data_IF_298783555642
#
_entry.id   IF_298783555642
#
_cell.length_a   1.000
_cell.length_b   1.000
_cell.length_c   1.000
_cell.angle_alpha   90.00
_cell.angle_beta   90.00
_cell.angle_gamma   90.00
#
_symmetry.space_group_name_H-M   'P 1'
#
loop_
_entity.id
_entity.type
_entity.pdbx_description
1 polymer ?
#
# COMPACT_ATOMS: atom_id res chain seq x y z
N UNK A 1 -11.50 16.66 2.55
CA UNK A 1 -11.13 18.00 1.33
C UNK A 1 -11.68 17.21 0.34
N UNK A 2 -12.62 18.03 0.02
CA UNK A 2 -13.26 18.03 -1.16
C UNK A 2 -12.30 18.36 -2.85
N UNK A 3 -13.04 17.77 -3.59
CA UNK A 3 -11.96 18.15 -5.17
C UNK A 3 -12.06 19.37 -5.47
N UNK A 4 -10.97 19.90 -6.04
CA UNK A 4 -10.38 20.94 -6.26
C UNK A 4 -11.13 21.51 -7.23
N UNK A 5 -12.43 21.80 -7.65
CA UNK A 5 -13.32 22.77 -8.65
C UNK A 5 -12.65 23.88 -9.25
N UNK A 6 -11.45 24.02 -8.36
CA UNK A 6 -11.17 25.93 -9.49
C UNK A 6 -11.88 26.91 -9.19
N UNK A 7 -12.74 26.97 -8.27
CA UNK A 7 -13.69 28.10 -7.75
C UNK A 7 -13.06 28.47 -6.97
N UNK A 8 -12.02 28.68 -6.62
CA UNK A 8 -11.54 29.25 -5.20
C UNK A 8 -11.74 28.80 -3.72
N UNK A 9 -12.47 27.75 -3.22
CA UNK A 9 -13.25 27.23 -2.57
C UNK A 9 -12.25 26.07 -1.42
N UNK A 10 -11.62 25.18 -2.90
CA UNK A 10 -10.78 24.43 -2.05
C UNK A 10 -9.88 24.84 -0.88
N UNK A 11 -9.36 23.99 0.14
CA UNK A 11 -8.55 24.44 1.52
C UNK A 11 -7.10 24.61 0.71
N UNK A 12 -5.84 25.59 0.54
CA UNK A 12 -5.07 25.89 0.49
C UNK A 12 -4.70 27.05 1.94
N UNK A 13 -2.91 27.12 1.51
CA UNK A 13 -2.05 28.08 1.73
C UNK A 13 -2.38 27.25 3.77
N UNK A 14 -2.03 27.99 4.85
CA UNK A 14 -2.28 27.96 6.31
C UNK A 14 -3.56 27.03 6.60
N UNK A 15 -4.46 27.66 6.06
CA UNK A 15 -5.96 26.82 6.66
C UNK A 15 -6.16 25.39 6.28
N UNK A 16 -5.10 24.67 4.97
CA UNK A 16 -5.43 23.43 4.67
C UNK A 16 -4.11 22.74 5.73
N UNK A 17 -2.81 23.14 6.10
CA UNK A 17 -1.75 22.70 6.66
C UNK A 17 -2.33 22.98 7.93
N UNK A 18 -3.23 23.33 8.92
CA UNK A 18 -4.08 23.96 10.25
C UNK A 18 -4.96 22.47 9.92
N UNK A 19 -5.51 22.25 9.34
CA UNK A 19 -6.62 21.10 8.80
C UNK A 19 -5.63 20.01 8.84
N UNK A 20 -4.96 20.07 8.17
CA UNK A 20 -4.15 18.42 8.04
C UNK A 20 -3.65 18.14 9.38
N UNK A 21 -2.68 19.19 10.09
CA UNK A 21 -1.89 19.09 11.19
C UNK A 21 -2.54 18.77 12.32
N UNK A 22 -3.84 19.67 12.48
CA UNK A 22 -4.69 19.86 13.57
C UNK A 22 -5.66 18.52 14.06
N UNK A 23 -6.54 18.26 12.69
CA UNK A 23 -7.90 17.42 12.89
C UNK A 23 -7.27 16.50 11.87
N UNK A 24 -6.68 16.04 10.71
CA UNK A 24 -6.45 15.03 9.69
C UNK A 24 -6.27 13.90 10.48
N UNK A 25 -4.85 14.68 10.46
CA UNK A 25 -3.73 13.29 11.40
C UNK A 25 -4.27 13.06 12.18
N UNK A 26 -4.62 13.92 13.55
CA UNK A 26 -4.98 13.04 14.97
C UNK A 26 -6.06 12.37 15.48
N UNK A 27 -6.88 12.72 13.80
CA UNK A 27 -8.04 11.78 13.48
C UNK A 27 -7.52 10.37 13.21
N UNK A 28 -6.87 10.12 12.13
CA UNK A 28 -6.80 9.06 11.44
C UNK A 28 -5.79 8.11 12.49
N UNK A 29 -4.88 8.88 13.23
CA UNK A 29 -4.16 8.33 14.11
C UNK A 29 -5.15 7.60 15.30
N UNK A 30 -6.16 7.91 15.57
CA UNK A 30 -6.99 7.87 16.46
C UNK A 30 -8.25 6.82 16.61
N UNK A 31 -7.67 6.13 15.10
CA UNK A 31 -8.87 5.19 14.51
C UNK A 31 -8.40 3.80 15.48
N UNK A 32 -9.71 3.78 15.88
CA UNK A 32 -9.85 2.19 17.06
C UNK A 32 -9.24 0.90 15.92
N UNK A 33 -8.70 -0.16 16.75
CA UNK A 33 -8.22 -1.17 15.51
C UNK A 33 -8.81 -2.45 16.80
N UNK A 34 -9.35 -3.09 16.03
CA UNK A 34 -9.98 -4.80 16.67
C UNK A 34 -9.58 -6.04 15.77
N UNK A 35 -9.97 -7.15 16.00
CA UNK A 35 -10.41 -8.44 15.34
C UNK A 35 -10.69 -8.29 14.30
N UNK A 36 -11.73 -7.41 13.98
CA UNK A 36 -12.92 -7.38 13.11
C UNK A 36 -12.44 -6.47 11.91
N UNK A 37 -11.73 -5.39 12.25
CA UNK A 37 -11.48 -3.93 11.53
C UNK A 37 -10.52 -4.43 10.13
N UNK A 38 -11.50 -3.72 9.04
CA UNK A 38 -11.04 -4.12 7.56
C UNK A 38 -9.43 -3.98 7.20
N UNK A 39 -9.18 -4.20 6.69
CA UNK A 39 -7.37 -4.20 6.23
C UNK A 39 -7.18 -2.48 5.70
N UNK A 40 -8.19 -2.07 5.14
CA UNK A 40 -8.08 -0.53 4.37
C UNK A 40 -8.00 0.22 5.95
N UNK A 41 -9.16 -0.03 6.90
CA UNK A 41 -8.76 0.79 7.97
C UNK A 41 -7.62 0.47 8.92
N UNK A 42 -6.86 -0.21 8.88
CA UNK A 42 -6.04 -0.96 9.50
C UNK A 42 -4.74 -0.31 8.92
N UNK A 43 -4.34 -0.48 7.55
CA UNK A 43 -3.78 0.65 6.56
C UNK A 43 -3.89 2.32 7.07
N UNK A 44 -5.06 2.67 6.82
CA UNK A 44 -5.27 4.03 7.16
C UNK A 44 -5.16 4.39 8.32
N UNK A 45 -4.85 3.53 9.54
CA UNK A 45 -4.19 4.35 11.07
C UNK A 45 -2.79 3.98 11.22
N UNK A 46 -2.23 2.61 10.54
CA UNK A 46 -0.32 2.26 10.47
C UNK A 46 -0.23 3.43 9.50
N UNK A 47 -0.38 3.75 8.15
CA UNK A 47 0.01 4.86 7.42
C UNK A 47 0.42 6.17 8.19
N UNK A 48 -1.01 6.62 9.45
CA UNK A 48 -0.91 7.65 10.02
C UNK A 48 0.17 7.76 11.74
N UNK A 49 0.05 6.36 12.15
CA UNK A 49 0.50 6.09 13.68
C UNK A 49 1.57 7.22 13.94
N UNK A 50 3.02 6.88 12.90
CA UNK A 50 4.00 7.17 13.03
C UNK A 50 4.08 8.48 12.53
N UNK A 51 3.47 8.76 11.51
CA UNK A 51 4.04 10.06 10.25
C UNK A 51 3.60 11.54 10.73
N UNK A 52 4.18 12.27 10.09
CA UNK A 52 3.53 13.30 9.70
C UNK A 52 3.55 14.26 8.86
N UNK A 53 2.78 15.15 8.51
CA UNK A 53 2.71 16.68 7.62
C UNK A 53 4.09 16.84 7.65
N UNK A 54 4.64 16.97 6.84
CA UNK A 54 6.33 17.28 6.72
C UNK A 54 6.18 18.67 5.57
N UNK A 55 5.52 19.25 4.89
CA UNK A 55 4.80 19.67 4.03
C UNK A 55 4.80 21.36 4.47
N UNK A 56 5.19 22.44 4.72
CA UNK A 56 5.83 23.46 5.32
C UNK A 56 4.63 24.82 4.37
N UNK A 57 4.41 24.23 2.85
CA UNK A 57 3.63 25.05 2.09
C UNK A 57 2.49 24.69 1.90
N UNK A 58 1.17 25.26 2.55
CA UNK A 58 -0.01 24.47 2.15
C UNK A 58 -0.52 24.68 0.66
N UNK A 59 0.37 25.77 -0.04
CA UNK A 59 -0.22 26.12 -1.55
C UNK A 59 0.46 24.79 -2.09
N UNK A 60 1.69 24.42 -2.08
CA UNK A 60 2.38 23.58 -2.86
C UNK A 60 2.21 21.89 -2.58
N UNK A 61 1.34 21.90 -0.72
CA UNK A 61 0.49 20.58 -0.22
C UNK A 61 -1.13 20.42 -1.20
N UNK A 62 -1.56 21.63 -1.98
CA UNK A 62 -2.79 21.87 -2.68
C UNK A 62 -2.18 21.67 -3.95
N UNK A 63 -1.23 21.64 -4.30
CA UNK A 63 -1.13 21.22 -6.02
C UNK A 63 -0.60 20.18 -5.86
N UNK A 64 -0.06 19.27 -5.14
CA UNK A 64 0.02 18.22 -5.04
C UNK A 64 -0.88 17.04 -4.59
N UNK A 65 -1.87 17.41 -3.79
CA UNK A 65 -3.67 16.86 -3.66
C UNK A 65 -3.97 16.80 -4.86
N UNK A 66 -3.89 18.07 -5.24
CA UNK A 66 -4.81 17.98 -6.89
C UNK A 66 -4.00 17.52 -8.36
N UNK A 67 -2.79 16.74 -8.32
CA UNK A 67 -2.01 16.05 -9.07
C UNK A 67 -2.68 14.38 -8.59
N UNK A 68 -2.85 14.25 -7.44
CA UNK A 68 -3.47 12.44 -7.00
C UNK A 68 -4.62 12.45 -6.94
N UNK A 69 -5.71 13.70 -6.78
CA UNK A 69 -7.30 13.82 -7.25
C UNK A 69 -7.74 13.15 -8.26
N UNK A 70 -6.66 13.30 -9.65
CA UNK A 70 -6.83 13.49 -10.96
C UNK A 70 -6.75 11.84 -11.38
N UNK A 71 -6.04 11.01 -10.44
CA UNK A 71 -5.73 9.80 -10.51
C UNK A 71 -7.57 8.81 -10.56
N UNK A 72 -7.58 8.34 -11.12
CA UNK A 72 -9.32 7.33 -11.19
C UNK A 72 -9.09 5.95 -11.10
N UNK A 73 -8.76 5.89 -9.44
CA UNK A 73 -8.53 4.40 -8.58
C UNK A 73 -9.95 3.55 -8.51
N UNK A 74 -10.77 3.72 -9.69
CA UNK A 74 -11.93 2.74 -10.06
C UNK A 74 -11.99 2.04 -11.34
N UNK A 75 -10.87 3.14 -12.45
CA UNK A 75 -10.41 2.59 -13.53
C UNK A 75 -9.24 1.73 -13.67
N UNK A 76 -9.26 0.20 -14.21
CA UNK A 76 -8.51 -1.20 -14.57
C UNK A 76 -6.87 -0.05 -14.51
N UNK A 77 -6.87 0.28 -15.73
CA UNK A 77 -5.73 0.65 -16.41
C UNK A 77 -4.93 1.94 -15.55
N UNK A 78 -5.78 2.93 -14.84
CA UNK A 78 -5.00 3.53 -13.90
C UNK A 78 -4.75 3.20 -12.39
N UNK A 79 -5.30 1.76 -11.85
CA UNK A 79 -4.56 1.34 -10.90
C UNK A 79 -3.66 0.79 -10.98
N UNK A 80 -3.43 -0.51 -12.53
CA UNK A 80 -2.15 -0.72 -12.80
C UNK A 80 -1.35 0.12 -13.36
N UNK A 81 -1.18 1.15 -13.43
CA UNK A 81 -0.74 2.56 -13.86
C UNK A 81 0.62 2.98 -12.54
N UNK A 82 -0.30 2.85 -11.36
CA UNK A 82 -0.62 3.39 -10.41
C UNK A 82 0.68 2.47 -9.73
N UNK A 83 0.24 1.31 -9.29
CA UNK A 83 0.84 0.09 -8.89
C UNK A 83 2.06 -0.28 -9.50
N UNK A 84 2.79 0.14 -10.46
CA UNK A 84 3.75 -0.08 -11.19
C UNK A 84 4.83 1.02 -10.85
N UNK A 85 3.84 2.66 -10.73
CA UNK A 85 4.51 3.82 -9.99
C UNK A 85 4.77 3.35 -8.81
N UNK A 86 4.36 3.01 -8.00
CA UNK A 86 4.45 2.86 -6.54
C UNK A 86 5.63 1.80 -6.45
N UNK A 87 6.06 0.23 -7.42
CA UNK A 87 6.62 -0.71 -7.63
C UNK A 87 8.24 -0.27 -8.06
N UNK A 88 8.19 1.37 -8.87
CA UNK A 88 9.12 2.20 -9.09
C UNK A 88 10.01 3.15 -8.04
N UNK A 89 8.94 3.56 -6.90
CA UNK A 89 9.27 3.80 -5.07
C UNK A 89 9.50 2.98 -4.68
N UNK A 90 9.36 2.02 -4.66
CA UNK A 90 9.63 0.94 -3.70
C UNK A 90 11.38 0.67 -3.86
N UNK A 91 11.64 -0.10 -5.23
CA UNK A 91 12.99 -0.33 -5.86
C UNK A 91 13.76 0.88 -5.76
N UNK A 92 13.34 2.40 -5.72
CA UNK A 92 14.03 3.37 -5.38
C UNK A 92 14.44 3.54 -4.04
N UNK A 93 13.55 3.48 -2.91
CA UNK A 93 13.56 3.03 -1.66
C UNK A 93 14.72 1.60 -1.19
N UNK A 94 14.98 0.93 -2.40
CA UNK A 94 15.82 -0.46 -1.95
C UNK A 94 17.02 -0.01 -2.37
N UNK A 95 17.32 0.87 -3.10
CA UNK A 95 18.67 1.66 -3.78
C UNK A 95 18.83 2.70 -2.91
N UNK A 96 18.02 3.60 -2.20
CA UNK A 96 18.69 4.62 -1.23
C UNK A 96 19.64 3.91 0.02
N UNK A 97 19.45 2.72 0.08
CA UNK A 97 20.27 2.58 1.20
C UNK A 97 20.19 2.54 2.72
N UNK A 98 19.00 4.03 3.24
CA UNK A 98 19.03 4.33 4.00
C UNK A 98 18.40 3.19 5.19
N UNK A 99 18.91 3.43 6.06
CA UNK A 99 18.55 2.73 7.85
C UNK A 99 18.70 0.97 8.11
N UNK A 100 19.37 0.91 7.36
CA UNK A 100 19.92 -0.77 7.65
C UNK A 100 18.85 -1.85 6.99
N UNK A 101 18.18 -1.39 6.60
CA UNK A 101 17.19 -2.33 5.78
C UNK A 101 17.70 -3.24 4.60
N UNK A 102 17.79 -4.18 4.72
CA UNK A 102 17.63 -5.22 2.96
C UNK A 102 16.79 -5.57 2.21
N UNK A 103 16.72 -4.80 1.23
CA UNK A 103 15.42 -5.36 0.07
C UNK A 103 16.08 -6.72 -0.19
N UNK A 104 14.93 -7.56 -0.93
CA UNK A 104 15.34 -8.81 -1.80
C UNK A 104 14.81 -7.72 -2.86
N UNK A 105 16.24 -7.72 -3.70
CA UNK A 105 16.23 -7.39 -5.21
C UNK A 105 15.10 -7.77 -6.62
N UNK A 106 14.22 -7.13 -6.63
CA UNK A 106 13.22 -7.83 -7.76
C UNK A 106 13.31 -8.94 -8.79
N UNK A 107 14.54 -8.80 -9.44
CA UNK A 107 15.29 -10.11 -10.41
C UNK A 107 15.13 -11.04 -9.48
N UNK A 108 15.27 -11.31 -7.90
CA UNK A 108 16.23 -12.48 -7.22
C UNK A 108 14.26 -12.89 -6.87
N UNK A 109 13.51 -12.24 -6.23
CA UNK A 109 12.35 -12.55 -5.73
C UNK A 109 10.94 -12.93 -6.56
N UNK A 110 11.29 -12.70 -8.41
CA UNK A 110 10.53 -13.08 -9.59
C UNK A 110 11.67 -14.27 -9.61
N UNK A 111 13.05 -14.11 -10.04
CA UNK A 111 13.63 -15.88 -10.48
C UNK A 111 13.20 -16.93 -9.49
N UNK A 112 13.12 -16.60 -8.24
CA UNK A 112 13.14 -17.56 -6.93
C UNK A 112 11.43 -18.18 -7.12
N UNK A 113 10.69 -17.00 -7.65
CA UNK A 113 8.78 -17.37 -7.67
C UNK A 113 8.39 -18.79 -9.29
N UNK A 114 9.44 -18.27 -10.08
CA UNK A 114 9.22 -18.98 -11.03
C UNK A 114 10.35 -20.48 -11.30
N UNK A 115 10.85 -20.22 -10.58
CA UNK A 115 11.40 -21.70 -10.11
C UNK A 115 10.63 -23.21 -9.32
N UNK A 116 9.84 -21.78 -8.17
CA UNK A 116 8.73 -22.62 -7.14
C UNK A 116 7.22 -22.69 -8.31
N UNK A 117 7.19 -22.08 -9.58
CA UNK A 117 6.03 -22.41 -9.94
C UNK A 117 4.75 -22.47 -9.12
N UNK A 118 4.05 -21.75 -8.38
CA UNK A 118 3.32 -21.73 -7.50
C UNK A 118 1.67 -21.79 -8.62
N UNK A 119 0.93 -22.75 -8.01
CA UNK A 119 -0.28 -22.54 -8.70
C UNK A 119 -1.27 -22.26 -7.91
N UNK A 120 -2.77 -22.10 -8.78
CA UNK A 120 -3.58 -21.29 -8.23
C UNK A 120 -4.75 -22.53 -7.22
N UNK A 121 -4.52 -22.30 -6.18
CA UNK A 121 -5.39 -23.11 -4.78
C UNK A 121 -4.21 -23.25 -4.09
N UNK A 122 -2.74 -23.22 -4.07
CA UNK A 122 -1.89 -22.97 -3.45
C UNK A 122 -1.43 -22.05 -2.42
N UNK A 123 -1.27 -22.13 -1.04
CA UNK A 123 -0.88 -21.15 -0.20
C UNK A 123 0.23 -21.03 -0.18
N UNK A 124 0.82 -19.42 -0.09
CA UNK A 124 2.14 -19.00 -0.23
C UNK A 124 2.36 -17.80 1.14
N UNK A 125 3.26 -18.15 2.06
CA UNK A 125 3.46 -17.51 3.10
C UNK A 125 4.75 -17.04 3.40
N UNK A 126 4.81 -15.82 3.58
CA UNK A 126 6.27 -15.05 3.66
C UNK A 126 6.23 -14.45 4.91
N UNK A 127 7.03 -14.51 6.29
CA UNK A 127 7.25 -14.44 7.41
C UNK A 127 7.88 -13.59 7.43
N UNK A 128 8.45 -12.97 6.89
CA UNK A 128 9.63 -11.63 6.67
C UNK A 128 9.46 -10.88 5.62
N UNK A 129 7.98 -10.61 5.11
CA UNK A 129 7.78 -10.26 3.97
C UNK A 129 8.14 -8.89 3.58
N UNK A 130 8.54 -7.97 4.38
CA UNK A 130 9.29 -6.55 3.80
C UNK A 130 8.17 -5.66 3.28
N UNK A 131 8.07 -5.25 2.09
CA UNK A 131 7.62 -4.70 1.23
C UNK A 131 6.47 -5.47 0.01
N UNK A 132 6.39 -6.51 0.85
CA UNK A 132 5.84 -7.81 -0.03
C UNK A 132 6.56 -8.42 -1.25
N UNK A 133 7.88 -8.24 -1.66
CA UNK A 133 8.65 -8.80 -2.10
C UNK A 133 8.35 -10.13 -3.50
N UNK A 134 8.34 -11.60 -2.24
CA UNK A 134 8.04 -12.50 -2.82
C UNK A 134 6.33 -12.39 -3.43
N UNK A 135 5.20 -12.05 -1.85
CA UNK A 135 4.42 -12.04 -2.46
C UNK A 135 3.84 -11.59 -3.72
N UNK A 136 4.26 -10.38 -4.11
CA UNK A 136 4.04 -9.44 -5.23
C UNK A 136 4.64 -10.83 -6.50
N UNK A 137 5.93 -11.00 -6.42
CA UNK A 137 6.07 -11.76 -7.49
C UNK A 137 4.84 -13.19 -7.60
N UNK A 138 4.84 -13.98 -6.84
CA UNK A 138 3.95 -14.96 -6.67
C UNK A 138 2.56 -14.78 -6.77
N UNK A 139 2.29 -13.35 -6.78
CA UNK A 139 0.58 -13.23 -7.33
C UNK A 139 0.82 -12.83 -8.95
N UNK A 140 1.73 -12.33 -9.06
CA UNK A 140 1.81 -12.38 -10.45
C UNK A 140 2.33 -13.22 -11.56
N UNK A 141 2.39 -14.49 -10.68
CA UNK A 141 2.48 -15.85 -11.24
C UNK A 141 1.29 -16.80 -11.18
N UNK A 142 0.34 -16.43 -10.09
CA UNK A 142 -1.34 -16.95 -10.12
C UNK A 142 -1.93 -16.18 -10.97
N UNK A 143 -2.20 -14.63 -11.01
CA UNK A 143 -2.79 -14.07 -11.60
C UNK A 143 -2.73 -14.51 -13.33
N UNK A 144 -1.82 -14.98 -13.93
CA UNK A 144 -1.67 -15.24 -15.37
C UNK A 144 -2.90 -16.73 -15.33
N UNK A 145 -3.10 -17.61 -14.37
CA UNK A 145 -3.70 -18.69 -13.68
C UNK A 145 -5.42 -18.40 -13.63
N UNK A 146 -5.89 -17.17 -13.45
CA UNK A 146 -7.10 -16.99 -12.87
C UNK A 146 -7.96 -16.70 -14.89
N UNK A 147 -9.00 -17.38 -14.64
CA UNK A 147 -9.71 -17.81 -16.04
C UNK A 147 -11.22 -17.04 -15.19
N UNK A 148 -11.89 -17.04 -14.12
CA UNK A 148 -13.08 -17.30 -13.45
C UNK A 148 -13.55 -16.08 -12.08
N UNK A 149 -14.78 -15.82 -12.19
CA UNK A 149 -14.64 -15.02 -10.89
C UNK A 149 -14.33 -16.09 -9.56
N UNK A 150 -14.92 -17.49 -9.51
CA UNK A 150 -14.23 -18.84 -8.53
C UNK A 150 -12.54 -18.22 -8.17
N UNK A 151 -11.88 -18.45 -9.34
CA UNK A 151 -10.19 -18.24 -9.33
C UNK A 151 -9.78 -17.08 -8.44
N UNK A 152 -10.72 -15.82 -9.07
CA UNK A 152 -10.63 -14.54 -8.41
C UNK A 152 -10.33 -14.54 -6.91
N UNK A 153 -11.29 -15.58 -6.48
CA UNK A 153 -11.86 -15.86 -4.91
C UNK A 153 -10.42 -16.44 -4.46
N UNK A 154 -9.68 -17.32 -5.27
CA UNK A 154 -8.98 -18.49 -4.74
C UNK A 154 -7.65 -17.89 -4.47
N UNK A 155 -7.26 -16.58 -5.78
CA UNK A 155 -6.09 -15.70 -5.89
C UNK A 155 -6.44 -14.82 -4.66
N UNK A 156 -7.63 -14.26 -4.83
CA UNK A 156 -7.47 -13.05 -3.01
C UNK A 156 -6.85 -13.70 -1.99
N UNK A 157 -6.79 -15.24 -1.77
CA UNK A 157 -7.03 -15.73 -0.62
C UNK A 157 -5.30 -16.69 -0.40
N UNK A 158 -4.79 -16.81 -1.91
CA UNK A 158 -3.54 -17.46 -1.85
C UNK A 158 -2.66 -17.21 -0.63
N UNK A 159 -1.87 -15.89 -0.22
CA UNK A 159 -1.19 -15.60 0.47
C UNK A 159 -1.60 -15.00 1.95
N UNK A 160 0.52 -15.21 2.45
CA UNK A 160 0.04 -14.82 3.96
C UNK A 160 1.50 -14.10 4.16
N UNK A 161 1.45 -12.96 4.97
CA UNK A 161 2.91 -12.26 5.01
C UNK A 161 2.58 -11.08 6.60
N UNK A 162 3.82 -12.04 7.43
CA UNK A 162 3.92 -11.20 8.69
C UNK A 162 5.02 -10.58 8.33
N UNK A 163 4.78 -9.25 8.63
CA UNK A 163 6.02 -7.97 8.86
C UNK A 163 5.58 -7.67 10.12
N UNK A 164 7.01 -6.81 10.76
CA UNK A 164 7.59 -6.94 12.15
C UNK A 164 7.65 -5.13 12.19
N UNK A 165 7.94 -4.56 11.17
CA UNK A 165 8.35 -3.41 11.31
C UNK A 165 7.02 -2.20 10.26
N UNK A 166 6.63 -1.18 11.49
CA UNK A 166 5.60 -0.53 11.01
C UNK A 166 5.56 0.02 8.96
N UNK A 167 6.49 0.45 8.81
CA UNK A 167 7.07 0.94 7.47
C UNK A 167 6.99 0.04 6.33
N UNK A 168 7.79 -1.13 6.59
CA UNK A 168 7.98 -2.16 5.62
C UNK A 168 6.14 -2.52 5.33
N UNK A 169 6.00 -3.19 6.73
CA UNK A 169 4.61 -3.81 6.76
C UNK A 169 3.48 -2.73 6.30
N UNK A 170 3.33 -1.70 6.18
CA UNK A 170 2.31 -0.47 5.62
C UNK A 170 2.69 -0.42 4.41
N UNK A 171 3.89 -0.23 3.71
CA UNK A 171 4.55 -0.39 2.26
C UNK A 171 3.84 -1.87 1.63
N UNK A 172 4.08 -3.02 2.28
CA UNK A 172 3.35 -4.01 1.93
C UNK A 172 1.83 -4.45 1.53
N UNK A 173 1.18 -3.66 2.65
CA UNK A 173 -0.15 -3.66 3.16
C UNK A 173 -0.60 -2.82 1.71
N UNK A 174 0.06 -1.64 1.26
CA UNK A 174 -0.54 -1.27 0.58
C UNK A 174 -0.46 -1.15 -0.70
N UNK A 175 0.35 -2.33 -0.69
CA UNK A 175 1.04 -2.80 -2.03
C UNK A 175 -0.44 -3.75 -3.02
N UNK A 176 -0.77 -4.59 -1.73
CA UNK A 176 -1.13 -6.14 -2.03
C UNK A 176 -2.74 -5.30 -2.26
N UNK A 177 -3.45 -3.92 -1.04
CA UNK A 177 -4.69 -3.20 -2.03
C UNK A 177 -4.51 -2.94 -3.25
N UNK A 178 -3.42 -2.64 -4.02
CA UNK A 178 -3.37 -2.26 -5.56
C UNK A 178 -3.39 -3.34 -6.24
N UNK A 179 -3.42 -4.34 -5.63
CA UNK A 179 -3.30 -6.25 -6.31
C UNK A 179 -4.72 -6.60 -5.96
N UNK A 180 -5.79 -5.92 -5.19
CA UNK A 180 -6.95 -6.44 -4.98
C UNK A 180 -6.74 -7.37 -3.94
N UNK A 181 -5.68 -7.50 -2.82
CA UNK A 181 -5.51 -8.35 -1.90
C UNK A 181 -6.36 -7.42 -0.74
N UNK A 182 -7.49 -8.11 -0.17
CA UNK A 182 -8.02 -7.17 1.04
C UNK A 182 -7.97 -8.26 2.63
N UNK A 183 -7.23 -9.26 2.08
CA UNK A 183 -7.20 -10.19 3.03
C UNK A 183 -5.38 -10.59 3.88
N UNK A 184 -4.36 -9.65 4.08
CA UNK A 184 -3.48 -10.03 4.68
C UNK A 184 -3.90 -9.81 6.18
N UNK A 185 -3.16 -11.73 6.62
CA UNK A 185 -3.13 -11.56 8.15
C UNK A 185 -1.94 -11.59 9.08
N UNK A 186 -2.16 -10.42 9.48
CA UNK A 186 -1.45 -9.63 10.80
C UNK A 186 -0.05 -9.35 10.85
N UNK A 187 0.31 -8.03 11.33
CA UNK A 187 1.11 -7.85 11.51
C UNK A 187 1.62 -8.59 13.11
N UNK A 188 2.60 -8.37 13.65
CA UNK A 188 2.53 -9.15 15.07
C UNK A 188 2.57 -8.24 15.76
N UNK A 189 1.61 -7.02 15.45
CA UNK A 189 1.56 -6.17 16.96
C UNK A 189 0.02 -6.78 17.31
N UNK A 190 -0.45 -7.45 16.78
CA UNK A 190 -2.10 -8.22 17.33
C UNK A 190 -1.90 -10.09 17.72
N UNK A 191 -0.30 -10.38 18.57
CA UNK A 191 -0.04 -11.72 19.44
C UNK A 191 0.83 -11.03 20.47
#
# INVERSE_FOLDING_TARGET
MGRDHKDGKALTGDALLDFVNGKLFPTLKAIAIDENTPMSQIIVRTAFEDNNNYMKDGILLRQVINVIDEIDFEEYEDRHAFGEIYETILRSLQSAGNSGEFYTPRAVTDFMVQMIKPKLGESIADFACGTGGFLTSALKVLDAQVQTVEDRTVYSNSIYGIEKKALPFLLCATNMLLHDIDNLVSSMATV
#
